data_IF_652699324492
#
_entry.id   IF_652699324492
#
_cell.length_a   1.000
_cell.length_b   1.000
_cell.length_c   1.000
_cell.angle_alpha   90.00
_cell.angle_beta   90.00
_cell.angle_gamma   90.00
#
_symmetry.space_group_name_H-M   'P 1'
#
loop_
_entity.id
_entity.type
_entity.pdbx_description
1 polymer ?
#
# COMPACT_ATOMS: atom_id res chain seq x y z
N UNK A 1 -5.93 1.01 15.50
CA UNK A 1 -7.51 0.00 16.24
C UNK A 1 -6.62 -1.17 16.51
N UNK A 2 -6.51 -2.08 17.38
CA UNK A 2 -6.42 -3.11 17.55
C UNK A 2 -6.93 -4.71 17.07
N UNK A 3 -6.00 -5.66 16.82
CA UNK A 3 -7.32 -6.96 16.49
C UNK A 3 -7.59 -7.50 17.37
N UNK A 4 -8.27 -6.73 18.46
CA UNK A 4 -9.20 -7.55 19.45
C UNK A 4 -10.27 -8.07 19.40
N UNK A 5 -10.79 -9.34 18.98
CA UNK A 5 -11.87 -9.85 18.50
C UNK A 5 -12.65 -9.95 19.56
N UNK A 6 -12.60 -10.22 20.40
CA UNK A 6 -13.29 -10.65 21.64
C UNK A 6 -14.11 -9.25 22.23
N UNK A 7 -13.44 -7.99 22.37
CA UNK A 7 -13.57 -6.79 22.99
C UNK A 7 -14.52 -5.91 21.91
N UNK A 8 -14.07 -6.59 20.39
CA UNK A 8 -14.80 -5.87 19.08
C UNK A 8 -16.37 -6.40 19.05
N UNK A 9 -16.21 -7.92 19.48
CA UNK A 9 -18.02 -8.23 19.22
C UNK A 9 -18.74 -7.39 20.49
N UNK A 10 -17.74 -7.46 21.85
CA UNK A 10 -18.88 -6.82 22.93
C UNK A 10 -19.26 -5.30 21.98
N UNK A 11 -18.33 -4.83 21.63
CA UNK A 11 -18.18 -3.44 21.29
C UNK A 11 -19.73 -3.06 19.91
N UNK A 12 -19.78 -4.46 18.76
CA UNK A 12 -20.28 -4.48 18.44
C UNK A 12 -22.28 -4.26 18.53
N UNK A 13 -22.00 -5.24 19.74
CA UNK A 13 -23.20 -5.78 20.31
C UNK A 13 -23.84 -4.51 21.14
N UNK A 14 -23.31 -3.44 21.08
CA UNK A 14 -24.17 -2.07 22.18
C UNK A 14 -25.03 -1.87 21.34
N UNK A 15 -26.22 -1.49 22.42
CA UNK A 15 -27.32 -0.70 22.12
C UNK A 15 -26.96 0.85 21.86
N UNK A 16 -27.25 1.11 20.53
CA UNK A 16 -26.89 1.74 19.46
C UNK A 16 -25.53 1.91 18.37
N UNK A 17 -25.00 0.54 18.23
CA UNK A 17 -23.82 0.23 17.82
C UNK A 17 -24.59 1.03 15.97
N UNK A 18 -23.83 1.67 15.32
CA UNK A 18 -24.38 2.10 13.71
C UNK A 18 -22.82 1.26 12.95
N UNK A 19 -23.49 0.43 12.39
CA UNK A 19 -22.49 -0.05 11.67
C UNK A 19 -21.88 0.35 9.95
N UNK A 20 -22.57 1.50 9.78
CA UNK A 20 -22.80 2.16 8.68
C UNK A 20 -21.55 4.02 9.38
N UNK A 21 -21.37 3.75 10.57
CA UNK A 21 -20.98 5.05 11.34
C UNK A 21 -19.11 4.65 10.09
N UNK A 22 -18.76 6.50 10.16
CA UNK A 22 -17.85 6.87 9.69
C UNK A 22 -17.18 7.38 10.72
N UNK A 23 -15.61 7.35 10.61
CA UNK A 23 -14.98 7.72 11.42
C UNK A 23 -14.03 9.18 10.48
N UNK A 24 -13.93 10.32 10.98
CA UNK A 24 -13.46 11.38 10.39
C UNK A 24 -12.51 11.69 12.02
N UNK A 25 -10.96 11.78 11.65
CA UNK A 25 -10.28 12.06 12.38
C UNK A 25 -9.02 13.08 11.71
N UNK A 26 -8.61 13.63 12.07
CA UNK A 26 -7.32 14.51 11.55
C UNK A 26 -6.09 13.16 12.16
N UNK A 27 -6.13 12.11 12.98
CA UNK A 27 -5.16 11.55 12.69
C UNK A 27 -5.44 10.85 11.62
N UNK A 28 -6.20 10.60 10.26
CA UNK A 28 -6.34 10.20 9.62
C UNK A 28 -6.66 11.15 8.34
N UNK A 29 -5.66 11.73 7.91
CA UNK A 29 -6.28 12.88 6.75
C UNK A 29 -6.42 12.65 5.16
N UNK A 30 -6.30 11.35 5.08
CA UNK A 30 -6.41 11.02 3.53
C UNK A 30 -7.79 10.33 2.98
N UNK A 31 -9.09 11.27 4.27
CA UNK A 31 -10.23 11.20 3.47
C UNK A 31 -11.06 12.09 4.23
N UNK A 32 -11.11 13.02 3.29
CA UNK A 32 -12.83 13.71 3.37
C UNK A 32 -14.24 13.40 3.94
N UNK A 33 -14.47 12.47 3.46
CA UNK A 33 -15.87 11.25 4.03
C UNK A 33 -15.40 10.79 5.34
N UNK A 34 -13.87 10.62 5.98
CA UNK A 34 -13.77 9.26 6.63
C UNK A 34 -13.85 8.15 6.28
N UNK A 35 -13.76 6.85 7.36
CA UNK A 35 -13.13 5.67 7.20
C UNK A 35 -14.66 5.02 8.02
N UNK A 36 -14.75 4.33 6.50
CA UNK A 36 -15.33 2.80 7.34
C UNK A 36 -15.36 2.26 8.89
N UNK A 37 -15.85 1.54 9.56
CA UNK A 37 -14.99 0.39 10.33
C UNK A 37 -14.09 -0.71 9.55
N UNK A 38 -14.31 -1.04 8.74
CA UNK A 38 -13.95 -1.90 7.86
C UNK A 38 -12.76 -1.56 7.15
N UNK A 39 -12.46 -0.08 6.47
CA UNK A 39 -11.68 0.87 6.16
C UNK A 39 -10.73 0.47 7.28
N UNK A 40 -11.27 0.92 8.56
CA UNK A 40 -10.16 1.01 9.91
C UNK A 40 -9.01 -0.37 10.47
N UNK A 41 -10.18 -1.47 10.16
CA UNK A 41 -9.35 -2.63 10.32
C UNK A 41 -8.69 -2.72 9.07
N UNK A 42 -8.81 -2.54 8.31
CA UNK A 42 -7.61 -2.88 7.14
C UNK A 42 -6.81 -1.55 7.29
N UNK A 43 -6.38 -0.63 7.34
CA UNK A 43 -5.99 0.12 7.70
C UNK A 43 -4.97 0.13 8.95
N UNK A 44 -5.36 -0.71 10.02
CA UNK A 44 -4.53 -1.20 11.29
C UNK A 44 -4.25 -2.21 11.47
N UNK A 45 -4.21 -3.25 9.91
CA UNK A 45 -4.44 -4.52 9.93
C UNK A 45 -4.94 -5.86 11.09
N UNK A 46 -6.32 -5.25 11.29
CA UNK A 46 -7.01 -6.00 12.24
C UNK A 46 -7.78 -6.70 11.96
N UNK A 47 -7.21 -8.31 11.28
CA UNK A 47 -7.59 -8.91 10.80
C UNK A 47 -8.87 -9.71 10.92
N UNK A 48 -8.79 -10.12 12.23
CA UNK A 48 -9.69 -10.97 12.75
C UNK A 48 -11.24 -10.11 12.72
N UNK A 49 -10.72 -8.35 13.04
CA UNK A 49 -12.30 -7.50 13.30
C UNK A 49 -12.54 -7.07 12.16
N UNK A 50 -11.85 -7.29 10.71
CA UNK A 50 -12.06 -7.30 9.63
C UNK A 50 -13.42 -8.43 9.32
N UNK A 51 -12.83 -9.79 9.44
CA UNK A 51 -13.41 -10.66 8.92
C UNK A 51 -14.82 -10.94 9.77
N UNK A 52 -14.74 -10.58 11.16
CA UNK A 52 -16.11 -10.81 11.99
C UNK A 52 -17.27 -9.58 11.17
N UNK A 53 -16.91 -8.20 10.91
CA UNK A 53 -17.77 -7.55 10.29
C UNK A 53 -18.10 -8.02 8.76
N UNK A 54 -17.06 -8.32 7.93
CA UNK A 54 -17.58 -9.05 6.80
C UNK A 54 -18.37 -10.35 7.02
N UNK A 55 -18.43 -10.89 7.80
CA UNK A 55 -19.35 -12.41 7.79
C UNK A 55 -20.39 -11.19 8.60
N UNK A 56 -20.59 -10.51 9.34
CA UNK A 56 -21.93 -10.08 10.21
C UNK A 56 -22.43 -9.04 9.14
N UNK A 57 -21.86 -8.35 8.37
CA UNK A 57 -22.79 -7.74 7.41
C UNK A 57 -22.42 -7.67 6.09
N UNK A 58 -22.20 -8.71 5.71
CA UNK A 58 -21.59 -9.05 4.20
C UNK A 58 -21.71 -7.86 3.21
N UNK A 59 -20.86 -7.13 3.76
CA UNK A 59 -20.33 -5.51 2.82
C UNK A 59 -20.00 -5.41 1.84
N UNK A 60 -20.02 -5.22 0.84
CA UNK A 60 -19.44 -5.33 -0.90
C UNK A 60 -17.39 -5.05 -0.32
N UNK A 61 -17.09 -5.56 -1.62
CA UNK A 61 -15.14 -5.78 -1.29
C UNK A 61 -15.38 -4.26 -2.45
N UNK A 62 -14.23 -3.29 -1.82
CA UNK A 62 -13.84 -2.11 -2.38
C UNK A 62 -12.09 -2.34 -2.59
N UNK A 63 -12.18 -1.70 -3.75
CA UNK A 63 -10.87 -1.52 -4.16
C UNK A 63 -9.82 -0.88 -2.91
N UNK A 64 -10.21 0.16 -1.94
CA UNK A 64 -9.93 0.32 -0.48
C UNK A 64 -9.44 -0.43 0.32
N UNK A 65 -10.05 -1.12 0.62
CA UNK A 65 -9.63 -2.69 1.22
C UNK A 65 -8.42 -3.03 0.94
N UNK A 66 -7.96 -3.38 -0.62
CA UNK A 66 -6.41 -3.96 -1.09
C UNK A 66 -5.54 -3.04 -0.64
N UNK A 67 -6.15 -1.77 -1.04
CA UNK A 67 -5.14 -0.27 -0.49
C UNK A 67 -4.76 0.00 0.95
N UNK A 68 -5.74 -0.15 1.82
CA UNK A 68 -5.30 0.01 2.95
C UNK A 68 -4.90 -1.00 3.63
N UNK A 69 -4.45 -2.48 2.63
CA UNK A 69 -4.47 -3.54 3.11
C UNK A 69 -2.41 -3.33 3.61
N UNK A 70 -1.92 -2.47 2.37
CA UNK A 70 -0.18 -2.29 2.18
C UNK A 70 -0.06 -1.18 3.52
N UNK A 71 -1.08 -0.41 4.11
CA UNK A 71 -0.98 0.42 5.31
C UNK A 71 -0.63 -0.34 6.24
N UNK A 72 -1.52 -1.21 6.51
CA UNK A 72 -2.16 -2.40 7.78
C UNK A 72 -1.03 -3.33 7.86
N UNK A 73 -0.14 -3.51 6.87
CA UNK A 73 0.58 -4.51 6.94
C UNK A 73 -0.16 -5.53 6.88
N UNK A 74 -0.50 -5.99 6.24
CA UNK A 74 -1.88 -7.66 6.26
C UNK A 74 -1.43 -8.31 4.85
N UNK A 75 -0.90 -9.22 4.91
CA UNK A 75 -0.81 -10.22 4.04
C UNK A 75 -1.91 -11.23 4.14
N UNK A 76 -2.79 -10.93 4.37
CA UNK A 76 -4.14 -12.24 4.44
C UNK A 76 -5.00 -11.42 3.77
N UNK A 77 -5.17 -10.19 4.24
CA UNK A 77 -6.07 -9.44 3.38
C UNK A 77 -5.84 -9.09 2.13
N UNK A 78 -4.48 -8.84 1.93
CA UNK A 78 -3.84 -8.76 0.71
C UNK A 78 -3.77 -9.58 -0.42
N UNK A 79 -3.43 -10.51 -0.09
CA UNK A 79 -3.70 -12.21 -0.46
C UNK A 79 -4.83 -12.52 -1.22
N UNK A 80 -5.72 -12.26 -0.19
CA UNK A 80 -7.61 -12.42 -0.44
C UNK A 80 -8.13 -11.87 -1.81
N UNK A 81 -7.75 -10.06 -1.44
CA UNK A 81 -7.97 -9.41 -2.52
C UNK A 81 -7.60 -9.38 -3.98
N UNK A 82 -6.04 -9.60 -3.54
CA UNK A 82 -4.90 -9.63 -4.75
C UNK A 82 -5.93 -10.57 -6.57
N UNK A 83 -6.56 -11.74 -5.65
CA UNK A 83 -7.07 -13.08 -6.28
C UNK A 83 -8.35 -12.35 -7.86
N UNK A 84 -8.89 -10.94 -7.09
CA UNK A 84 -10.21 -10.23 -7.91
C UNK A 84 -9.75 -8.90 -7.65
N UNK A 85 -8.89 -8.38 -7.47
CA UNK A 85 -8.60 -6.93 -8.14
C UNK A 85 -7.03 -6.38 -8.40
N UNK A 86 -6.63 -5.62 -9.27
CA UNK A 86 -5.56 -5.47 -9.70
C UNK A 86 -4.48 -4.40 -8.73
N UNK A 87 -3.68 -4.59 -8.29
CA UNK A 87 -3.03 -3.10 -7.31
C UNK A 87 -3.13 -1.78 -7.67
N UNK A 88 -3.41 -0.99 -7.31
CA UNK A 88 -3.69 0.86 -7.68
C UNK A 88 -2.00 1.56 -7.35
N UNK A 89 -2.18 2.70 -7.81
CA UNK A 89 -1.04 3.33 -7.54
C UNK A 89 -0.70 4.02 -6.05
N UNK A 90 -2.54 3.76 -5.68
CA UNK A 90 -2.27 4.38 -4.19
C UNK A 90 -1.65 2.89 -3.18
N UNK A 91 -1.90 2.03 -3.76
CA UNK A 91 -1.27 0.66 -3.14
C UNK A 91 0.32 0.87 -3.10
N UNK A 92 0.74 1.42 -4.06
CA UNK A 92 2.59 1.96 -4.06
C UNK A 92 2.83 2.67 -3.01
N UNK A 93 1.82 3.96 -3.11
CA UNK A 93 2.26 4.93 -1.64
C UNK A 93 1.81 4.30 -0.70
N UNK A 94 0.66 3.61 -0.49
CA UNK A 94 0.79 2.87 0.85
C UNK A 94 1.94 2.09 1.45
N UNK A 95 2.54 1.24 0.28
CA UNK A 95 3.47 0.64 0.63
C UNK A 95 4.81 1.77 1.14
N UNK A 96 5.02 2.22 0.35
CA UNK A 96 6.14 3.47 0.85
C UNK A 96 6.19 3.94 1.96
N UNK A 97 4.52 4.43 2.47
CA UNK A 97 4.05 5.29 3.73
C UNK A 97 4.50 4.26 4.78
N UNK A 98 4.30 2.49 4.51
CA UNK A 98 4.15 1.36 5.69
C UNK A 98 5.84 1.09 5.94
N UNK A 99 6.76 2.08 4.82
CA UNK A 99 8.64 1.54 5.21
C UNK A 99 8.58 -0.33 4.81
N UNK A 100 7.35 -0.36 4.29
CA UNK A 100 7.05 -2.28 3.71
C UNK A 100 8.17 -2.16 2.41
N UNK A 101 9.64 -2.49 2.25
CA UNK A 101 10.24 -2.78 1.14
C UNK A 101 10.04 -4.06 0.12
N UNK A 102 9.25 -5.19 0.67
CA UNK A 102 8.85 -6.24 0.12
C UNK A 102 8.10 -5.74 -0.45
N UNK A 103 6.48 -5.21 -0.23
CA UNK A 103 5.47 -4.30 -0.92
C UNK A 103 5.78 -3.77 -2.16
N UNK A 104 6.90 -3.12 -2.01
CA UNK A 104 6.90 -1.92 -3.03
C UNK A 104 8.03 -2.97 -4.10
N UNK A 105 8.79 -3.90 -3.72
CA UNK A 105 9.59 -4.00 -4.56
C UNK A 105 8.52 -5.56 -5.20
N UNK A 106 7.54 -6.17 -4.52
CA UNK A 106 6.33 -7.04 -4.77
C UNK A 106 5.19 -6.11 -6.31
N UNK A 107 4.78 -4.97 -5.89
CA UNK A 107 4.30 -4.01 -6.88
C UNK A 107 4.86 -3.27 -8.04
N UNK A 108 6.53 -2.94 -8.08
CA UNK A 108 7.28 -2.85 -9.10
C UNK A 108 7.44 -3.92 -10.09
N UNK A 109 7.89 -5.14 -9.45
CA UNK A 109 8.18 -5.95 -10.52
C UNK A 109 7.19 -6.87 -10.85
N UNK A 110 6.35 -7.68 -9.89
CA UNK A 110 5.34 -8.07 -10.38
C UNK A 110 4.01 -7.59 -10.92
N UNK A 111 3.91 -6.41 -10.47
CA UNK A 111 2.61 -5.77 -10.89
C UNK A 111 3.06 -4.96 -11.45
N UNK A 112 4.42 -4.07 -12.07
CA UNK A 112 4.56 -3.17 -12.92
C UNK A 112 4.17 -2.08 -12.53
N UNK A 113 3.61 -1.75 -11.30
CA UNK A 113 3.35 -0.22 -11.02
C UNK A 113 4.73 0.89 -10.67
N UNK A 114 4.51 2.04 -11.55
CA UNK A 114 5.80 2.92 -11.24
C UNK A 114 5.53 3.46 -10.19
N UNK A 115 7.16 3.58 -9.84
CA UNK A 115 6.98 4.25 -8.47
C UNK A 115 6.88 5.76 -8.36
N UNK A 116 6.48 6.60 -8.12
CA UNK A 116 6.68 8.02 -8.16
C UNK A 116 7.47 8.36 -6.83
N UNK A 117 9.10 8.45 -7.08
CA UNK A 117 9.87 9.14 -6.56
C UNK A 117 10.01 10.27 -5.03
N UNK A 118 9.05 11.49 -5.63
CA UNK A 118 8.83 12.08 -4.76
C UNK A 118 8.07 11.86 -3.39
N UNK A 119 7.39 10.68 -3.33
CA UNK A 119 6.92 9.66 -2.18
C UNK A 119 8.16 8.95 -1.16
N UNK A 120 9.61 9.02 -1.83
CA UNK A 120 10.04 8.56 -0.92
C UNK A 120 10.78 9.63 0.00
N UNK A 121 10.80 10.94 -0.47
CA UNK A 121 11.42 12.34 0.14
C UNK A 121 10.49 12.73 1.19
N UNK A 122 9.07 12.70 0.36
CA UNK A 122 7.78 13.31 1.91
C UNK A 122 7.88 12.28 2.62
N UNK A 123 8.18 11.01 2.86
CA UNK A 123 7.69 10.01 3.61
C UNK A 123 9.31 9.56 4.55
N UNK A 124 10.57 10.09 3.79
CA UNK A 124 11.44 9.55 4.38
C UNK A 124 12.00 7.90 4.53
N UNK A 125 11.41 7.31 3.57
CA UNK A 125 11.59 6.03 3.33
C UNK A 125 13.43 5.93 2.27
N UNK A 126 14.20 5.75 3.28
CA UNK A 126 15.70 5.35 2.46
C UNK A 126 15.92 4.41 1.91
N UNK A 127 15.30 3.61 2.60
CA UNK A 127 15.22 2.19 2.36
C UNK A 127 14.63 1.87 0.84
N UNK A 128 13.29 2.03 1.00
CA UNK A 128 12.27 1.55 -0.71
C UNK A 128 13.33 3.02 -1.58
N UNK A 129 13.50 3.94 -1.17
CA UNK A 129 14.39 5.06 -2.37
C UNK A 129 15.53 4.28 -3.34
N UNK A 130 16.76 3.34 -2.49
CA UNK A 130 17.77 3.19 -2.75
C UNK A 130 16.93 1.61 -3.55
N UNK A 131 16.10 1.02 -2.95
CA UNK A 131 15.81 -0.17 -3.95
C UNK A 131 15.33 0.42 -4.76
N UNK A 132 14.34 1.34 -5.14
CA UNK A 132 13.80 1.60 -6.26
C UNK A 132 14.52 2.63 -7.17
N UNK A 133 15.79 3.10 -7.10
CA UNK A 133 16.72 3.70 -7.71
C UNK A 133 17.37 3.12 -8.01
N UNK A 134 17.95 1.33 -7.45
CA UNK A 134 18.91 0.88 -8.06
C UNK A 134 18.13 0.01 -9.16
N UNK A 135 16.72 0.05 -9.13
CA UNK A 135 15.55 -0.99 -9.95
C UNK A 135 15.65 -0.21 -11.25
N UNK A 136 15.29 0.81 -10.85
CA UNK A 136 15.10 1.87 -12.12
C UNK A 136 16.38 2.46 -12.71
N UNK A 137 17.68 2.22 -11.77
CA UNK A 137 19.28 2.53 -13.08
C UNK A 137 19.53 1.17 -14.08
N UNK A 138 19.08 -0.02 -13.41
CA UNK A 138 18.90 -1.37 -13.87
C UNK A 138 17.66 -1.62 -14.99
N UNK A 139 16.81 -0.97 -14.72
CA UNK A 139 15.62 -1.03 -16.24
C UNK A 139 16.02 0.20 -17.31
N UNK A 140 16.77 1.22 -16.66
CA UNK A 140 17.30 2.02 -17.85
C UNK A 140 18.43 1.92 -18.03
N UNK A 141 19.36 1.55 -17.84
CA UNK A 141 20.59 0.47 -18.63
C UNK A 141 20.12 -0.85 -19.48
N UNK A 142 19.24 -1.27 -19.22
CA UNK A 142 18.48 -3.02 -19.68
C UNK A 142 17.43 -1.98 -21.27
N UNK A 143 16.97 -1.12 -20.53
CA UNK A 143 16.00 -0.17 -21.90
C UNK A 143 17.27 0.38 -23.02
N UNK A 144 18.16 0.67 -22.30
CA UNK A 144 19.37 1.78 -23.04
C UNK A 144 19.86 0.52 -24.36
N UNK A 145 20.57 -0.77 -23.45
CA UNK A 145 20.97 -2.03 -24.04
C UNK A 145 20.45 -2.79 -24.67
N UNK A 146 18.81 -2.74 -24.78
CA UNK A 146 17.61 -3.10 -26.13
C UNK A 146 18.04 -2.29 -27.37
N UNK A 147 18.15 -0.88 -26.40
CA UNK A 147 18.03 -0.10 -28.07
C UNK A 147 19.14 0.45 -28.24
N UNK A 148 20.19 0.08 -27.54
CA UNK A 148 21.85 0.09 -28.38
C UNK A 148 22.21 -0.86 -29.46
N UNK A 149 21.62 -2.02 -29.85
CA UNK A 149 21.83 -2.36 -30.67
C UNK A 149 21.90 -1.55 -32.25
N UNK A 150 20.91 -0.67 -31.86
CA UNK A 150 20.77 0.39 -32.91
C UNK A 150 21.80 1.81 -33.09
N UNK A 151 22.54 2.13 -32.02
CA UNK A 151 23.34 3.49 -32.37
C UNK A 151 24.74 3.57 -31.37
N UNK A 152 25.58 3.58 -32.16
CA UNK A 152 26.64 3.30 -31.49
C UNK A 152 27.13 4.83 -30.83
N UNK A 153 26.94 5.16 -29.45
CA UNK A 153 27.91 6.07 -28.94
C UNK A 153 28.07 5.85 -27.34
N UNK A 154 29.41 6.60 -26.54
CA UNK A 154 29.70 5.95 -25.76
C UNK A 154 29.04 6.82 -24.55
N UNK A 155 29.10 5.92 -23.26
CA UNK A 155 28.21 6.98 -22.13
C UNK A 155 29.07 7.19 -20.96
N UNK A 156 29.20 8.36 -20.67
CA UNK A 156 29.39 9.06 -19.89
C UNK A 156 29.20 9.14 -18.61
N UNK A 157 29.22 7.84 -17.34
CA UNK A 157 28.52 8.00 -16.00
C UNK A 157 28.89 8.92 -15.43
N UNK A 158 28.25 9.84 -15.39
CA UNK A 158 27.80 10.87 -14.10
C UNK A 158 28.11 10.31 -12.98
N UNK A 159 29.07 10.17 -12.31
CA UNK A 159 29.09 10.07 -10.63
C UNK A 159 28.04 10.79 -10.06
N UNK A 160 27.23 10.97 -9.13
CA UNK A 160 26.50 11.82 -8.18
C UNK A 160 27.21 11.25 -6.97
N UNK A 161 28.14 11.93 -6.51
CA UNK A 161 28.97 11.92 -5.41
C UNK A 161 27.86 12.33 -4.32
N UNK A 162 27.50 11.72 -3.25
CA UNK A 162 26.86 12.53 -2.30
C UNK A 162 27.93 12.80 -1.07
N UNK A 163 27.85 13.98 -0.28
CA UNK A 163 29.26 14.76 0.44
C UNK A 163 28.54 14.30 1.67
#
# INVERSE_FOLDING_TARGET
MNNDKERFIIFTERDGFDKNQKLKSTLYSHSYVGYSLLELCCYHGAVDCFKLLRTKYSSEITQKYLEYSFLGENPEIMSEYLKYQKPSKECMEYAIISHNIDFVTFLMNECSIDINLEFHGIYNNLESFLVSFDQTNLLFIHRCLIIHPLSNTSFHMVRVSIE
#
